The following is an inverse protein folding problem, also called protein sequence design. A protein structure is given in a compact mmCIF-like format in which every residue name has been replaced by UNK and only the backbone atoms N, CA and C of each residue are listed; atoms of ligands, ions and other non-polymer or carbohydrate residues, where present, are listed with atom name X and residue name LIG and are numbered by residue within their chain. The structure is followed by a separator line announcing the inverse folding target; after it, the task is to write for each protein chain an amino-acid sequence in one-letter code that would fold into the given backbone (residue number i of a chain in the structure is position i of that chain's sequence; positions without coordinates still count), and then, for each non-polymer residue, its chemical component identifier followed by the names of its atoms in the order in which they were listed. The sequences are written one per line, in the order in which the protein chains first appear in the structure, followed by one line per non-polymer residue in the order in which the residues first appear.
data_IF_292777863823
#
_entry.id   IF_292777863823
#
_cell.length_a   1.000
_cell.length_b   1.000
_cell.length_c   1.000
_cell.angle_alpha   90.00
_cell.angle_beta   90.00
_cell.angle_gamma   90.00
#
_symmetry.space_group_name_H-M   'P 1'
#
loop_
_entity.id
_entity.type
_entity.pdbx_description
1 polymer ?
#
# COMPACT_ATOMS: atom_id res chain seq x y z
N UNK A 1 8.27 6.04 -34.53
CA UNK A 1 7.61 5.27 -33.41
C UNK A 1 6.02 5.06 -33.78
N UNK A 2 5.06 4.05 -33.37
CA UNK A 2 3.70 3.92 -33.06
C UNK A 2 3.68 4.20 -32.21
N UNK A 3 1.57 4.26 -31.91
CA UNK A 3 0.83 4.77 -30.78
C UNK A 3 0.80 3.30 -29.64
N UNK A 4 0.92 2.68 -30.10
CA UNK A 4 1.63 0.84 -29.03
C UNK A 4 3.16 1.24 -28.59
N UNK A 5 3.65 1.39 -29.47
CA UNK A 5 5.31 1.77 -28.54
C UNK A 5 5.22 2.76 -27.53
N UNK A 6 4.64 4.05 -27.75
CA UNK A 6 4.00 5.18 -27.03
C UNK A 6 3.27 4.86 -25.63
N UNK A 7 1.95 4.15 -26.02
CA UNK A 7 1.76 3.16 -24.64
C UNK A 7 2.46 2.42 -24.06
N UNK A 8 3.05 1.69 -24.59
CA UNK A 8 4.00 0.62 -23.94
C UNK A 8 5.40 1.44 -22.90
N UNK A 9 5.50 2.96 -23.57
CA UNK A 9 6.87 3.50 -22.66
C UNK A 9 6.08 4.10 -21.21
N UNK A 10 4.55 3.47 -21.49
CA UNK A 10 4.14 4.59 -20.13
C UNK A 10 4.30 3.51 -18.57
N UNK A 11 5.35 3.74 -18.00
CA UNK A 11 5.56 2.66 -16.74
C UNK A 11 5.50 3.50 -15.84
N UNK A 12 5.53 2.41 -14.64
CA UNK A 12 5.11 3.08 -13.70
C UNK A 12 5.34 3.99 -13.12
N UNK A 13 4.87 5.02 -12.37
CA UNK A 13 5.32 6.00 -11.83
C UNK A 13 6.16 5.83 -10.38
N UNK A 14 7.30 6.15 -9.97
CA UNK A 14 8.31 5.47 -8.88
C UNK A 14 8.89 6.67 -8.65
N UNK A 15 8.82 6.78 -7.17
CA UNK A 15 9.89 7.69 -6.35
C UNK A 15 10.91 6.85 -5.96
N UNK A 16 11.84 7.50 -5.46
CA UNK A 16 13.39 7.21 -4.85
C UNK A 16 13.59 7.98 -3.05
N UNK A 17 14.23 6.99 -3.33
CA UNK A 17 15.03 7.45 -1.45
C UNK A 17 16.27 7.03 -1.19
N UNK A 18 17.28 7.93 -0.68
CA UNK A 18 18.73 7.47 -0.16
C UNK A 18 18.49 6.84 1.20
N UNK A 19 19.24 5.61 1.51
CA UNK A 19 19.28 5.20 2.74
C UNK A 19 20.61 4.23 2.89
N UNK A 20 21.41 4.63 3.81
CA UNK A 20 22.90 4.15 4.04
C UNK A 20 24.03 4.11 2.70
N UNK A 21 23.70 5.55 1.95
CA UNK A 21 24.22 5.16 0.72
C UNK A 21 24.27 4.31 -0.32
N UNK A 22 22.67 3.75 -0.20
CA UNK A 22 22.09 2.68 -1.07
C UNK A 22 20.88 4.01 -1.58
N UNK A 23 20.52 3.77 -3.14
CA UNK A 23 19.23 4.32 -3.33
C UNK A 23 17.98 3.38 -3.68
N UNK A 24 17.18 3.52 -3.01
CA UNK A 24 15.82 2.89 -2.80
C UNK A 24 14.37 3.34 -3.40
N UNK A 25 13.72 2.53 -4.04
CA UNK A 25 12.57 3.04 -5.16
C UNK A 25 11.05 2.69 -4.11
N UNK A 26 10.04 3.46 -4.43
CA UNK A 26 9.07 3.18 -4.15
C UNK A 26 7.88 3.49 -5.44
N UNK A 27 6.48 2.67 -5.45
CA UNK A 27 5.94 2.81 -6.88
C UNK A 27 4.95 4.20 -5.74
N UNK A 28 4.25 5.17 -6.61
CA UNK A 28 3.22 5.73 -6.26
C UNK A 28 2.10 4.89 -6.84
N UNK A 29 0.98 4.93 -5.65
CA UNK A 29 -0.45 3.71 -5.75
C UNK A 29 -0.98 4.82 -6.84
N UNK A 30 -1.60 4.33 -7.63
CA UNK A 30 -2.81 4.34 -8.71
C UNK A 30 -3.57 3.66 -8.23
N UNK A 31 -4.92 4.51 -8.61
CA UNK A 31 -6.43 3.92 -8.21
C UNK A 31 -6.71 2.54 -8.24
N UNK A 32 -6.15 1.77 -9.70
CA UNK A 32 -5.94 0.16 -8.74
C UNK A 32 -5.19 -0.51 -8.14
N UNK A 33 -4.15 -0.09 -7.45
CA UNK A 33 -3.19 -0.14 -6.23
C UNK A 33 -3.66 -0.16 -4.98
N UNK A 34 -4.84 1.32 -5.10
CA UNK A 34 -5.02 1.73 -3.81
C UNK A 34 -6.22 1.00 -3.49
N UNK A 35 -7.40 -0.06 -5.02
CA UNK A 35 -8.18 -0.75 -4.79
C UNK A 35 -7.51 -1.75 -4.16
N UNK A 36 -6.79 -2.42 -4.90
CA UNK A 36 -5.78 -3.95 -4.68
C UNK A 36 -5.52 -4.00 -3.11
N UNK A 37 -4.81 -2.75 -2.06
CA UNK A 37 -4.87 -2.72 -1.55
C UNK A 37 -5.59 -2.68 -0.26
N UNK A 38 -6.64 -2.03 -0.23
CA UNK A 38 -7.89 -2.11 0.23
C UNK A 38 -8.59 -3.20 0.09
N UNK A 39 -9.00 -3.48 -0.97
CA UNK A 39 -9.99 -4.54 -1.20
C UNK A 39 -8.75 -6.06 -0.29
N UNK A 40 -7.63 -6.37 -0.87
CA UNK A 40 -6.47 -7.39 -0.15
C UNK A 40 -6.58 -7.47 1.61
N UNK A 41 -6.59 -5.45 2.19
CA UNK A 41 -6.61 -5.66 3.22
C UNK A 41 -8.12 -6.42 4.00
N UNK A 42 -8.97 -6.11 3.19
CA UNK A 42 -10.05 -6.18 4.19
C UNK A 42 -10.89 -8.24 3.61
N UNK A 43 -10.15 -8.77 3.09
CA UNK A 43 -9.56 -9.87 2.98
C UNK A 43 -9.27 -10.58 3.61
N UNK A 44 -7.87 -10.22 3.93
CA UNK A 44 -7.58 -10.52 5.25
C UNK A 44 -7.85 -9.83 6.42
N UNK A 45 -8.18 -9.25 6.86
CA UNK A 45 -9.25 -8.96 8.10
C UNK A 45 -10.68 -10.06 8.07
N UNK A 46 -10.75 -10.14 7.29
CA UNK A 46 -12.44 -11.37 7.14
C UNK A 46 -11.35 -12.78 7.70
N UNK A 47 -10.26 -13.70 7.09
CA UNK A 47 -9.20 -14.43 7.34
C UNK A 47 -8.69 -14.34 9.27
N UNK A 48 -8.68 -13.26 9.52
CA UNK A 48 -7.91 -12.73 10.68
C UNK A 48 -9.15 -13.01 11.80
N UNK A 49 -10.37 -12.06 11.50
CA UNK A 49 -11.34 -12.68 12.66
C UNK A 49 -11.90 -14.02 12.49
N UNK A 50 -11.98 -15.05 11.53
CA UNK A 50 -12.33 -16.17 11.60
C UNK A 50 -10.99 -17.40 11.79
N UNK A 51 -9.45 -17.17 12.03
CA UNK A 51 -9.07 -17.48 12.62
C UNK A 51 -8.54 -17.28 14.25
N UNK A 52 -9.15 -16.14 14.82
CA UNK A 52 -9.75 -15.74 15.96
C UNK A 52 -10.73 -16.22 16.61
N UNK A 53 -12.02 -16.60 15.87
CA UNK A 53 -13.12 -17.57 16.36
C UNK A 53 -14.10 -16.12 16.65
N UNK A 54 -13.87 -15.30 15.59
CA UNK A 54 -14.58 -13.91 15.65
C UNK A 54 -16.04 -13.79 15.14
N UNK A 55 -16.90 -13.83 15.19
CA UNK A 55 -18.07 -14.18 14.11
C UNK A 55 -18.58 -12.76 13.47
N UNK A 56 -18.52 -12.74 12.13
CA UNK A 56 -18.58 -12.15 11.18
C UNK A 56 -20.24 -11.59 11.11
N UNK A 57 -20.85 -10.43 10.90
CA UNK A 57 -22.12 -9.49 10.55
C UNK A 57 -21.92 -9.64 8.78
N UNK A 58 -21.94 -10.86 7.71
CA UNK A 58 -21.56 -10.34 6.22
C UNK A 58 -22.74 -9.99 5.75
N UNK A 59 -24.07 -10.17 5.98
CA UNK A 59 -25.37 -9.53 5.79
C UNK A 59 -25.59 -7.80 5.67
N UNK A 60 -24.88 -7.10 6.91
CA UNK A 60 -24.66 -5.79 7.20
C UNK A 60 -23.44 -5.33 6.64
N UNK A 61 -23.15 -4.77 5.90
CA UNK A 61 -21.86 -3.89 5.37
C UNK A 61 -21.51 -2.73 6.37
N UNK A 62 -22.40 -1.95 7.16
CA UNK A 62 -22.27 -0.77 8.47
C UNK A 62 -21.62 -1.91 9.73
N UNK A 63 -22.24 -2.89 10.02
CA UNK A 63 -22.04 -3.96 11.02
C UNK A 63 -20.30 -4.66 10.70
N UNK A 64 -19.77 -5.06 9.69
CA UNK A 64 -19.18 -5.37 8.85
C UNK A 64 -17.83 -4.86 9.32
N UNK A 65 -17.72 -3.74 8.52
CA UNK A 65 -16.75 -2.85 8.43
C UNK A 65 -16.50 -2.08 9.87
N UNK A 66 -17.31 -1.82 10.63
CA UNK A 66 -17.14 -1.76 12.10
C UNK A 66 -16.54 -2.96 13.03
N UNK A 67 -16.67 -4.01 12.88
CA UNK A 67 -15.81 -5.15 13.32
C UNK A 67 -14.56 -5.43 12.55
N UNK A 68 -14.44 -5.39 11.06
CA UNK A 68 -13.14 -5.51 10.66
C UNK A 68 -12.42 -4.05 11.02
N UNK A 69 -12.70 -2.85 11.40
CA UNK A 69 -12.09 -2.03 11.86
C UNK A 69 -11.67 -2.31 13.09
N UNK A 70 -12.22 -3.16 14.03
CA UNK A 70 -12.10 -3.41 15.64
C UNK A 70 -10.66 -4.23 15.60
N UNK A 71 -10.39 -4.99 14.32
CA UNK A 71 -9.30 -5.91 14.77
C UNK A 71 -7.77 -5.17 13.90
N UNK A 72 -7.33 -5.75 15.25
CA UNK A 72 -5.60 -5.66 15.34
C UNK A 72 -4.69 -6.42 14.03
N UNK A 73 -4.35 -5.36 13.01
CA UNK A 73 -3.52 -6.34 12.22
C UNK A 73 -2.25 -5.87 13.06
N UNK A 74 -1.59 -6.98 12.74
CA UNK A 74 -0.26 -6.38 13.48
C UNK A 74 1.18 -6.33 12.62
N UNK A 75 0.81 -6.09 10.97
CA UNK A 75 1.17 -6.21 9.77
C UNK A 75 0.90 -4.87 8.95
N UNK A 76 0.29 -3.66 9.38
CA UNK A 76 -0.37 -2.78 8.60
C UNK A 76 0.80 -2.12 7.98
N UNK A 77 1.91 -1.99 8.82
CA UNK A 77 3.19 -0.93 8.34
C UNK A 77 3.86 -1.73 7.43
N UNK A 78 4.48 -2.71 7.29
CA UNK A 78 4.16 -4.44 6.61
C UNK A 78 3.82 -4.12 5.61
N UNK A 79 2.41 -4.23 5.38
CA UNK A 79 1.56 -4.25 3.96
C UNK A 79 1.99 -2.82 3.43
N UNK A 80 1.70 -1.97 3.98
CA UNK A 80 2.03 -0.33 3.15
C UNK A 80 3.55 -0.47 2.47
N UNK A 81 4.46 -1.34 3.38
CA UNK A 81 5.77 -1.41 2.62
C UNK A 81 5.91 -2.00 1.26
N UNK A 82 5.17 -3.26 1.46
CA UNK A 82 4.97 -4.58 0.49
C UNK A 82 4.30 -3.54 -0.56
N UNK A 83 3.02 -3.15 -0.57
CA UNK A 83 2.83 -2.74 -1.47
C UNK A 83 3.26 -1.47 -2.41
N UNK A 84 4.14 -0.91 -1.86
CA UNK A 84 4.96 0.09 -2.63
C UNK A 84 6.49 0.03 -2.84
N UNK A 85 7.15 -0.88 -2.30
CA UNK A 85 8.80 -1.43 -2.14
C UNK A 85 8.87 -1.48 -3.63
N UNK A 86 9.52 -1.22 -4.60
CA UNK A 86 10.16 -1.93 -6.02
C UNK A 86 10.87 -1.93 -6.54
N UNK A 87 11.36 -2.22 -7.97
CA UNK A 87 12.37 -2.10 -8.37
C UNK A 87 12.31 -0.63 -8.99
N UNK A 88 13.34 -0.26 -10.30
CA UNK A 88 13.62 0.99 -10.65
C UNK A 88 12.47 1.06 -11.62
N UNK A 89 12.13 -0.29 -12.54
CA UNK A 89 10.64 0.18 -13.37
C UNK A 89 9.19 -0.31 -12.61
N UNK A 90 9.19 -0.36 -11.40
CA UNK A 90 8.14 -0.14 -10.50
C UNK A 90 7.23 -1.87 -10.31
N UNK A 91 8.17 -2.89 -10.39
CA UNK A 91 8.17 -3.97 -9.76
C UNK A 91 8.32 -4.33 -8.63
N UNK A 92 6.82 -4.40 -7.71
CA UNK A 92 6.89 -4.84 -6.51
C UNK A 92 8.01 -5.52 -5.69
N UNK A 93 8.60 -5.78 -4.70
CA UNK A 93 9.74 -6.74 -3.91
C UNK A 93 9.51 -7.71 -3.51
N UNK A 94 8.00 -7.43 -2.83
CA UNK A 94 7.41 -7.99 -1.68
C UNK A 94 5.55 -8.26 -1.71
N UNK A 95 5.83 -9.20 -1.33
CA UNK A 95 3.96 -9.84 -1.88
C UNK A 95 3.29 -9.51 -0.31
N UNK A 96 2.50 -8.45 -0.51
CA UNK A 96 1.40 -8.36 0.60
C UNK A 96 0.55 -9.30 1.30
N UNK A 97 0.65 -9.96 0.96
CA UNK A 97 -0.56 -11.25 0.93
C UNK A 97 0.77 -12.26 1.44
N UNK A 98 1.75 -12.33 1.39
CA UNK A 98 3.11 -13.32 2.05
C UNK A 98 3.45 -13.20 3.66
N UNK A 99 2.87 -13.72 4.62
CA UNK A 99 3.35 -13.42 6.23
C UNK A 99 4.51 -13.39 6.21
N UNK A 100 5.16 -14.49 5.66
CA UNK A 100 6.93 -14.34 5.43
C UNK A 100 7.19 -12.81 4.68
N UNK A 101 7.07 -12.51 4.25
CA UNK A 101 7.81 -11.49 3.38
C UNK A 101 6.96 -10.37 4.70
N UNK A 102 6.24 -9.86 5.26
CA UNK A 102 5.72 -9.46 6.29
C UNK A 102 6.16 -9.61 7.45
N UNK A 103 6.67 -10.43 7.64
CA UNK A 103 8.00 -10.82 8.91
C UNK A 103 8.81 -10.53 8.41
N UNK A 104 9.69 -10.12 7.42
CA UNK A 104 10.83 -9.73 6.93
C UNK A 104 10.85 -8.32 7.03
N UNK A 105 9.54 -7.53 6.75
CA UNK A 105 9.36 -6.26 6.68
C UNK A 105 9.45 -5.83 7.89
N UNK A 106 8.28 -6.51 8.69
CA UNK A 106 8.38 -6.14 10.35
C UNK A 106 9.65 -5.90 11.20
N UNK A 107 10.57 -7.02 10.36
CA UNK A 107 11.88 -6.88 11.54
C UNK A 107 13.30 -5.88 10.92
N UNK A 108 12.56 -4.97 10.02
CA UNK A 108 13.46 -3.83 9.36
C UNK A 108 13.25 -2.67 10.67
N UNK A 109 14.79 -1.53 10.61
CA UNK A 109 15.24 -1.07 11.60
C UNK A 109 14.40 -0.24 11.20
N UNK A 110 13.83 0.73 12.60
CA UNK A 110 12.92 1.65 12.78
C UNK A 110 13.38 2.88 11.94
N UNK A 111 14.58 3.28 11.60
CA UNK A 111 15.29 4.41 11.07
C UNK A 111 15.29 4.02 9.19
N UNK A 112 14.78 2.65 8.49
CA UNK A 112 14.70 2.61 7.29
C UNK A 112 13.28 2.94 7.02
N UNK A 113 12.26 2.32 8.16
CA UNK A 113 10.97 2.78 8.16
C UNK A 113 10.71 4.03 8.27
N UNK A 114 11.49 4.88 9.32
CA UNK A 114 10.89 6.45 9.13
C UNK A 114 11.41 7.13 7.40
N UNK A 115 12.66 6.75 6.97
CA UNK A 115 13.38 7.44 5.67
C UNK A 115 12.27 6.73 4.74
N UNK A 116 11.45 5.80 4.55
CA UNK A 116 10.50 5.02 3.53
C UNK A 116 9.16 5.89 3.75
N UNK A 117 9.06 6.12 4.81
CA UNK A 117 7.71 6.97 5.99
C UNK A 117 7.78 8.63 4.72
N UNK A 118 8.33 8.83 5.37
CA UNK A 118 8.85 10.20 4.77
C UNK A 118 8.76 10.58 2.95
N UNK A 119 9.50 9.73 2.40
CA UNK A 119 10.21 9.50 0.75
C UNK A 119 8.64 9.51 0.43
N UNK A 120 7.36 8.65 0.58
CA UNK A 120 6.26 8.41 -0.36
C UNK A 120 5.41 9.44 0.44
N UNK A 121 5.32 9.97 1.62
CA UNK A 121 4.24 11.03 2.07
C UNK A 121 5.12 12.30 1.91
N UNK A 122 6.15 12.57 1.31
CA UNK A 122 6.54 13.96 0.82
C UNK A 122 5.95 14.20 -0.97
N UNK A 123 6.30 12.77 -1.21
CA UNK A 123 5.74 13.00 -2.97
C UNK A 123 3.70 12.49 -3.37
N UNK A 124 3.06 12.44 -2.07
CA UNK A 124 1.74 12.08 -2.96
C UNK A 124 1.21 13.62 -3.09
N UNK A 125 0.84 14.29 -4.11
CA UNK A 125 0.07 15.27 -4.51
C UNK A 125 -0.68 15.77 -3.22
N UNK A 126 -0.91 17.10 -2.86
CA UNK A 126 -1.80 16.86 -1.89
C UNK A 126 -3.26 17.36 -2.87
N UNK A 127 -4.10 16.85 -2.35
CA UNK A 127 -5.53 17.18 -3.25
C UNK A 127 -6.04 18.04 -2.63
N UNK A 128 -5.82 19.29 -3.06
CA UNK A 128 -6.08 20.55 -3.20
C UNK A 128 -6.84 20.94 -4.39
N UNK A 129 -8.10 20.10 -4.07
CA UNK A 129 -9.33 20.49 -5.30
C UNK A 129 -10.43 20.34 -4.47
N UNK A 130 -10.97 21.28 -3.51
CA UNK A 130 -12.06 21.64 -3.28
C UNK A 130 -12.47 23.34 -4.32
N UNK A 131 -13.16 22.93 -5.00
CA UNK A 131 -13.95 23.95 -6.25
C UNK A 131 -13.87 25.36 -5.21
N UNK A 132 -14.22 25.99 -5.48
CA UNK A 132 -13.98 27.45 -5.11
C UNK A 132 -14.21 28.20 -5.96
N UNK A 133 -14.87 28.29 -7.29
CA UNK A 133 -15.73 28.77 -8.27
C UNK A 133 -17.28 29.10 -8.37
N UNK A 134 -17.93 29.59 -7.81
CA UNK A 134 -19.12 29.71 -8.06
C UNK A 134 -19.29 30.67 -6.66
N UNK A 135 -19.35 32.31 -7.17
CA UNK A 135 -20.51 33.32 -6.97
C UNK A 135 -19.63 34.57 -7.73
#
# INVERSE_FOLDING_TARGET
MNLRELILQNKANVGQFDFEGTTYYFKHLDVGDKNRVIYGARAYQIKLAESQGIELNLDDEKQLQKQLSALYDPFVLARTMASRLCDQDGNLLFNLDSEEDLQQLSSLSNEFIEKFSEAFTQGEPKNSQIAEDSK
#
